data_IF_017724475752
#
_entry.id   IF_017724475752
#
_cell.length_a   1.000
_cell.length_b   1.000
_cell.length_c   1.000
_cell.angle_alpha   90.00
_cell.angle_beta   90.00
_cell.angle_gamma   90.00
#
_symmetry.space_group_name_H-M   'P 1'
#
loop_
_entity.id
_entity.type
_entity.pdbx_description
1 polymer ?
#
# COMPACT_ATOMS: atom_id res chain seq x y z
N UNK A 1 -7.26 -12.86 3.57
CA UNK A 1 -5.59 -12.64 3.74
C UNK A 1 -5.13 -11.27 3.55
N UNK A 2 -4.26 -11.17 4.61
CA UNK A 2 -3.57 -9.63 4.72
C UNK A 2 -1.96 -9.49 4.50
N UNK A 3 -1.68 -8.63 3.59
CA UNK A 3 -0.19 -9.19 3.14
C UNK A 3 0.17 -7.15 3.65
N UNK A 4 1.44 -7.00 4.42
CA UNK A 4 1.89 -5.94 5.08
C UNK A 4 3.50 -6.09 4.27
N UNK A 5 3.71 -5.36 3.94
CA UNK A 5 5.22 -4.61 3.76
C UNK A 5 5.59 -3.52 4.18
N UNK A 6 6.60 -3.61 5.20
CA UNK A 6 7.02 -1.60 5.47
C UNK A 6 8.04 -1.38 4.74
N UNK A 7 8.05 0.04 4.78
CA UNK A 7 9.17 1.07 3.55
C UNK A 7 9.05 2.21 4.18
N UNK A 8 10.57 3.20 4.05
CA UNK A 8 10.86 3.96 4.79
C UNK A 8 10.58 5.31 4.43
N UNK A 9 10.24 4.93 2.53
CA UNK A 9 9.69 5.90 1.55
C UNK A 9 8.48 5.62 0.82
N UNK A 10 8.19 6.94 -0.06
CA UNK A 10 6.77 6.57 -0.53
C UNK A 10 6.80 7.21 -2.47
N UNK A 11 8.39 6.37 -2.93
CA UNK A 11 8.36 6.52 -4.38
C UNK A 11 7.49 5.46 -5.02
N UNK A 12 7.49 5.97 -6.51
CA UNK A 12 7.00 4.95 -7.07
C UNK A 12 7.30 3.73 -7.15
N UNK A 13 8.90 3.26 -7.50
CA UNK A 13 9.61 2.05 -7.28
C UNK A 13 9.04 1.63 -6.55
N UNK A 14 9.34 2.04 -5.56
CA UNK A 14 8.77 0.85 -3.83
C UNK A 14 7.55 0.87 -4.07
N UNK A 15 6.22 1.72 -4.46
CA UNK A 15 5.49 1.38 -4.30
C UNK A 15 4.97 0.19 -5.67
N UNK A 16 5.69 0.40 -6.80
CA UNK A 16 5.41 -0.62 -7.81
C UNK A 16 5.95 -2.65 -6.75
N UNK A 17 7.38 -1.99 -6.31
CA UNK A 17 8.03 -3.56 -6.16
C UNK A 17 6.73 -3.91 -4.79
N UNK A 18 6.35 -3.29 -4.23
CA UNK A 18 5.18 -3.82 -3.19
C UNK A 18 3.81 -4.50 -4.11
N UNK A 19 3.53 -4.12 -4.56
CA UNK A 19 2.54 -4.45 -5.56
C UNK A 19 2.88 -5.61 -6.01
N UNK A 20 4.24 -5.94 -6.50
CA UNK A 20 4.51 -7.07 -7.54
C UNK A 20 4.51 -8.46 -6.41
N UNK A 21 5.07 -7.44 -5.35
CA UNK A 21 5.08 -8.81 -3.97
C UNK A 21 3.84 -9.36 -3.19
N UNK A 22 2.77 -8.41 -3.13
CA UNK A 22 1.87 -8.37 -2.81
C UNK A 22 1.21 -9.36 -4.11
N UNK A 23 0.87 -9.52 -5.30
CA UNK A 23 0.24 -9.96 -6.53
C UNK A 23 1.21 -11.52 -6.27
N UNK A 24 2.04 -11.74 -6.24
CA UNK A 24 2.86 -13.12 -6.03
C UNK A 24 2.22 -13.63 -4.43
N UNK A 25 1.96 -12.80 -3.25
CA UNK A 25 1.47 -13.71 -2.43
C UNK A 25 -0.09 -14.00 -2.73
N UNK A 26 -1.15 -13.24 -3.17
CA UNK A 26 -2.85 -13.16 -3.34
C UNK A 26 -3.34 -13.51 -4.39
N UNK A 27 -2.23 -13.28 -5.48
CA UNK A 27 -2.58 -13.09 -7.25
C UNK A 27 -3.16 -11.84 -7.61
N UNK A 28 -3.02 -11.54 -8.54
CA UNK A 28 -3.52 -10.45 -9.49
C UNK A 28 -5.20 -9.87 -9.44
N UNK A 29 -5.38 -8.64 -8.62
CA UNK A 29 -6.45 -8.46 -8.65
C UNK A 29 -6.96 -7.94 -10.30
N UNK A 30 -8.15 -7.69 -10.80
CA UNK A 30 -8.86 -6.97 -11.44
C UNK A 30 -8.62 -5.21 -11.37
N UNK A 31 -8.74 -4.66 -10.31
CA UNK A 31 -8.67 -3.47 -9.90
C UNK A 31 -8.66 -3.35 -8.73
N UNK A 32 -7.45 -1.72 -8.49
CA UNK A 32 -6.52 -1.76 -7.83
C UNK A 32 -7.14 -0.05 -7.34
N UNK A 33 -7.60 -0.32 -6.19
CA UNK A 33 -8.25 0.92 -5.20
C UNK A 33 -6.97 2.46 -4.86
N UNK A 34 -6.81 3.07 -5.34
CA UNK A 34 -5.76 4.04 -4.44
C UNK A 34 -6.67 5.13 -4.31
N UNK A 35 -5.70 5.98 -3.00
CA UNK A 35 -5.88 7.31 -2.66
C UNK A 35 -5.09 8.38 -3.75
N UNK A 36 -5.56 9.53 -3.24
CA UNK A 36 -4.64 10.57 -4.00
C UNK A 36 -3.11 10.85 -3.56
N UNK A 37 -2.52 9.89 -3.70
CA UNK A 37 -1.17 10.07 -3.01
C UNK A 37 -0.33 10.45 -4.85
N UNK A 38 0.45 11.08 -4.47
CA UNK A 38 0.89 11.98 -5.69
C UNK A 38 1.78 11.25 -6.63
N UNK A 39 2.17 10.25 -5.88
CA UNK A 39 3.12 9.07 -6.76
C UNK A 39 1.88 8.01 -7.90
N UNK A 40 0.64 8.35 -7.27
CA UNK A 40 -0.57 7.37 -8.27
C UNK A 40 -1.33 8.47 -9.07
N UNK A 41 -1.79 9.29 -8.81
CA UNK A 41 -2.69 10.53 -9.50
C UNK A 41 -1.58 12.10 -9.56
N UNK A 42 -1.35 12.40 -10.78
CA UNK A 42 -0.67 13.30 -11.30
C UNK A 42 -1.52 14.51 -11.12
N UNK A 43 -2.78 14.28 -11.49
CA UNK A 43 -4.09 15.66 -11.81
C UNK A 43 -5.66 14.57 -11.46
N UNK A 44 -6.18 15.68 -10.91
CA UNK A 44 -7.30 15.49 -10.19
C UNK A 44 -8.54 16.03 -11.35
N UNK A 45 -9.48 15.51 -11.97
CA UNK A 45 -10.71 16.01 -13.31
C UNK A 45 -10.07 16.38 -14.21
N UNK A 46 -8.99 15.55 -14.84
CA UNK A 46 -7.57 16.08 -15.63
C UNK A 46 -8.51 16.11 -17.31
N UNK A 47 -9.68 15.13 -17.63
CA UNK A 47 -9.95 15.36 -18.88
C UNK A 47 -11.99 15.20 -18.19
N UNK A 48 -12.40 15.11 -17.42
CA UNK A 48 -13.84 15.09 -16.88
C UNK A 48 -13.68 14.89 -15.35
N UNK A 49 -15.16 14.93 -14.92
CA UNK A 49 -15.19 14.47 -13.25
C UNK A 49 -15.12 13.11 -13.33
N UNK A 50 -13.99 12.94 -12.59
CA UNK A 50 -14.67 11.11 -12.53
C UNK A 50 -12.94 10.89 -13.28
N UNK A 51 -12.70 11.34 -14.04
CA UNK A 51 -11.30 11.05 -15.47
C UNK A 51 -10.06 11.80 -14.51
N UNK A 52 -9.27 10.60 -14.01
CA UNK A 52 -8.13 11.47 -13.64
C UNK A 52 -6.61 10.81 -14.06
N UNK A 53 -5.64 11.40 -14.48
CA UNK A 53 -4.51 11.41 -14.64
C UNK A 53 -3.89 10.64 -13.90
N UNK A 54 -3.64 9.68 -14.06
CA UNK A 54 -2.68 8.63 -13.08
C UNK A 54 -1.22 8.77 -13.68
N UNK A 55 -0.08 8.68 -12.79
CA UNK A 55 0.90 8.56 -13.63
C UNK A 55 1.37 7.52 -14.70
N UNK A 56 2.06 8.30 -15.50
CA UNK A 56 2.19 7.41 -17.08
C UNK A 56 2.93 5.67 -16.16
N UNK A 57 3.52 5.78 -15.40
CA UNK A 57 4.36 4.36 -15.12
C UNK A 57 3.93 3.50 -14.18
N UNK A 58 1.98 4.28 -13.61
CA UNK A 58 0.94 3.02 -13.00
C UNK A 58 0.60 2.63 -14.09
N UNK A 59 -0.14 3.07 -15.58
CA UNK A 59 -0.63 2.74 -16.28
C UNK A 59 0.26 1.81 -16.75
N UNK A 60 1.21 1.72 -17.53
CA UNK A 60 2.05 0.95 -17.89
C UNK A 60 1.99 -0.41 -16.91
N UNK A 61 2.47 -0.20 -15.63
CA UNK A 61 2.28 -1.52 -14.63
C UNK A 61 1.10 -1.98 -14.45
N UNK A 62 0.04 -1.41 -14.46
CA UNK A 62 -1.40 -2.19 -15.12
C UNK A 62 -1.69 -2.87 -16.08
N UNK A 63 -1.43 -2.94 -17.21
CA UNK A 63 -1.22 -3.30 -18.44
C UNK A 63 -0.35 -4.50 -17.99
N UNK A 64 0.85 -4.51 -17.51
CA UNK A 64 1.45 -5.76 -17.38
C UNK A 64 1.29 -6.68 -16.97
N UNK A 65 0.55 -6.00 -15.29
CA UNK A 65 -0.22 -6.74 -14.71
C UNK A 65 -1.31 -6.88 -14.60
N UNK A 66 -2.16 -6.72 -15.51
CA UNK A 66 -3.27 -7.44 -16.03
C UNK A 66 -4.47 -6.61 -14.80
N UNK A 67 -4.30 -5.44 -14.63
CA UNK A 67 -5.31 -4.42 -13.31
C UNK A 67 -5.51 -3.31 -13.92
N UNK A 68 -6.47 -2.85 -13.84
CA UNK A 68 -7.21 -1.54 -14.14
C UNK A 68 -6.66 -0.35 -12.52
N UNK A 69 -5.98 0.49 -12.63
CA UNK A 69 -6.40 1.41 -11.25
C UNK A 69 -7.39 2.10 -11.40
N UNK A 70 -7.88 2.03 -10.04
CA UNK A 70 -9.14 3.08 -9.61
C UNK A 70 -8.84 3.83 -8.73
N UNK A 71 -8.84 5.24 -8.17
CA UNK A 71 -9.71 6.10 -7.49
C UNK A 71 -10.61 6.08 -6.81
N UNK A 72 -10.42 5.89 -5.25
CA UNK A 72 -10.97 5.90 -3.93
C UNK A 72 -11.91 7.07 -4.03
N UNK A 73 -13.59 6.65 -4.67
CA UNK A 73 -14.77 8.00 -4.65
C UNK A 73 -14.41 8.62 -3.53
N UNK A 74 -14.23 10.26 -3.58
CA UNK A 74 -14.84 11.05 -1.80
C UNK A 74 -15.80 10.70 -1.56
N UNK A 75 -15.84 10.54 -0.18
CA UNK A 75 -16.86 10.26 0.70
C UNK A 75 -17.56 8.91 0.67
N UNK A 76 -16.74 7.72 0.16
CA UNK A 76 -16.94 6.50 0.53
C UNK A 76 -16.02 6.03 1.15
N UNK A 77 -16.62 6.30 2.79
CA UNK A 77 -15.06 5.75 4.00
C UNK A 77 -15.33 4.36 4.39
N UNK A 78 -16.46 3.82 3.61
CA UNK A 78 -16.58 2.35 3.71
C UNK A 78 -15.56 1.03 3.66
N UNK A 79 -15.03 1.47 2.36
CA UNK A 79 -13.53 0.55 1.97
C UNK A 79 -12.04 1.24 2.85
N UNK A 80 -12.54 2.75 3.53
CA UNK A 80 -11.16 3.06 3.93
C UNK A 80 -11.21 2.42 5.86
N UNK A 81 -12.84 2.41 6.03
CA UNK A 81 -12.44 1.71 7.43
C UNK A 81 -11.92 0.45 7.70
N UNK A 82 -12.05 -0.62 6.45
CA UNK A 82 -11.38 -1.85 6.98
C UNK A 82 -9.49 -1.34 6.52
N UNK A 83 -9.21 -1.20 5.77
CA UNK A 83 -7.68 -0.59 5.07
C UNK A 83 -7.24 0.38 6.92
N UNK A 84 -8.09 1.42 7.19
CA UNK A 84 -7.54 1.85 8.86
C UNK A 84 -7.45 1.17 9.62
N UNK A 85 -8.60 0.14 10.00
CA UNK A 85 -8.38 -0.65 11.07
C UNK A 85 -7.33 -2.45 10.93
N UNK A 86 -7.26 -2.32 9.73
CA UNK A 86 -5.82 -3.23 9.59
C UNK A 86 -4.61 -2.42 10.08
N UNK A 87 -4.30 -0.97 9.64
CA UNK A 87 -3.20 -0.47 9.92
C UNK A 87 -2.96 -0.26 11.00
N UNK A 88 -4.49 0.18 11.76
CA UNK A 88 -4.56 0.36 13.56
C UNK A 88 -3.74 -0.96 14.08
N UNK A 89 -4.50 -2.28 13.81
CA UNK A 89 -4.00 -3.51 14.14
C UNK A 89 -2.83 -3.79 14.39
N UNK A 90 -2.28 -3.44 12.95
CA UNK A 90 -0.30 -3.87 12.44
C UNK A 90 0.43 -2.95 13.31
N UNK A 91 0.03 -1.86 13.50
CA UNK A 91 0.25 -0.61 14.62
C UNK A 91 0.47 -1.17 15.91
N UNK A 92 -0.97 -1.27 16.54
CA UNK A 92 -1.06 -1.97 18.01
C UNK A 92 -1.05 -3.60 18.53
N UNK A 93 -0.79 -4.02 17.63
CA UNK A 93 -0.64 -5.90 17.98
C UNK A 93 0.13 -6.79 17.62
N UNK A 94 1.16 -5.59 16.45
CA UNK A 94 2.59 -5.97 15.70
C UNK A 94 3.45 -5.20 16.03
N UNK A 95 3.35 -4.17 15.69
CA UNK A 95 4.70 -3.12 15.42
C UNK A 95 4.73 -2.62 16.77
N UNK A 96 4.28 -2.42 17.60
CA UNK A 96 4.25 -1.66 19.31
C UNK A 96 4.72 -3.11 20.14
N UNK A 97 4.30 -4.29 19.92
CA UNK A 97 4.76 -5.13 20.66
C UNK A 97 6.30 -5.85 20.44
N UNK A 98 6.81 -5.85 19.39
CA UNK A 98 7.70 -6.38 18.64
C UNK A 98 8.68 -5.55 18.64
N UNK A 99 8.69 -4.02 18.93
CA UNK A 99 9.39 -2.83 19.36
C UNK A 99 9.34 -2.94 20.86
N UNK A 100 8.84 -3.30 21.72
CA UNK A 100 8.69 -3.43 23.19
C UNK A 100 9.69 -4.72 23.42
N UNK A 101 9.46 -5.88 22.84
CA UNK A 101 10.36 -6.60 23.12
C UNK A 101 11.38 -6.99 22.69
N UNK A 102 12.44 -6.18 21.51
CA UNK A 102 13.61 -6.25 21.13
C UNK A 102 13.99 -4.64 21.79
N UNK A 103 13.61 -3.86 22.33
CA UNK A 103 14.30 -2.83 22.79
C UNK A 103 15.06 -2.91 23.97
N UNK A 104 14.81 -3.76 25.12
CA UNK A 104 15.88 -4.72 26.32
C UNK A 104 17.13 -5.34 25.72
N UNK A 105 17.14 -5.44 24.52
CA UNK A 105 18.03 -6.25 23.66
C UNK A 105 19.02 -5.16 22.69
N UNK A 106 18.85 -4.09 23.05
CA UNK A 106 19.36 -3.13 22.38
C UNK A 106 18.97 -2.78 20.76
N UNK A 107 18.41 -3.44 20.33
CA UNK A 107 17.80 -3.90 18.99
C UNK A 107 16.77 -2.84 18.71
N UNK A 108 16.50 -1.79 17.67
CA UNK A 108 15.99 -1.21 17.21
C UNK A 108 15.38 -1.32 16.06
N UNK A 109 13.86 -1.42 16.29
CA UNK A 109 13.14 -2.17 14.57
C UNK A 109 12.80 -1.17 13.70
N UNK A 110 13.93 -1.57 12.40
CA UNK A 110 14.06 -1.07 11.75
C UNK A 110 13.29 -1.66 9.95
N UNK A 111 13.32 -1.07 8.92
CA UNK A 111 12.51 -1.66 8.01
C UNK A 111 12.63 -2.90 7.49
N UNK A 112 13.85 -3.57 7.86
CA UNK A 112 14.14 -5.06 7.75
C UNK A 112 14.06 -5.94 8.87
N UNK A 113 14.33 -5.35 9.97
CA UNK A 113 13.50 -6.00 11.08
C UNK A 113 12.04 -6.06 10.70
N UNK A 114 11.69 -5.30 10.80
CA UNK A 114 9.74 -5.20 10.65
C UNK A 114 9.49 -6.10 9.77
N UNK A 115 9.80 -6.26 8.37
CA UNK A 115 9.64 -6.97 7.49
C UNK A 115 9.75 -8.80 7.65
N UNK A 116 11.18 -8.67 8.24
CA UNK A 116 11.82 -10.06 8.98
C UNK A 116 10.67 -10.69 9.81
N UNK A 117 9.88 -9.94 10.46
CA UNK A 117 9.06 -10.43 11.49
C UNK A 117 7.33 -10.30 11.50
N UNK A 118 7.11 -10.07 10.24
CA UNK A 118 6.40 -9.13 9.38
C UNK A 118 4.94 -10.06 9.18
N UNK A 119 4.12 -9.88 9.39
CA UNK A 119 2.81 -10.82 9.44
C UNK A 119 2.39 -10.83 7.86
N UNK A 120 2.67 -12.26 7.36
CA UNK A 120 2.89 -12.96 5.83
C UNK A 120 1.62 -13.80 5.65
#
# INVERSE_FOLDING_TARGET
>A
MLYIKFTDNMRYDTLETCHRNVFRFCGGPREVLYDNMKTVVLQRDAYQTGQHRFHPSLWHFGKEMGFSPRRCRPFREQNKGKVARMVQYTRNSFYIPLMTRLLPMGITVDVETANRHGLR
#
